data_IF_504166915377
#
_entry.id   IF_504166915377
#
_cell.length_a   1.000
_cell.length_b   1.000
_cell.length_c   1.000
_cell.angle_alpha   90.00
_cell.angle_beta   90.00
_cell.angle_gamma   90.00
#
_symmetry.space_group_name_H-M   'P 1'
#
loop_
_entity.id
_entity.type
_entity.pdbx_description
1 polymer ?
#
# COMPACT_ATOMS: atom_id res chain seq x y z
N UNK A 1 14.52 2.78 35.02
CA UNK A 1 13.19 3.19 34.07
C UNK A 1 13.44 3.65 33.21
N UNK A 2 12.90 3.13 32.05
CA UNK A 2 13.15 3.52 30.37
C UNK A 2 12.47 5.18 30.75
N UNK A 3 13.18 6.08 29.87
CA UNK A 3 12.27 7.17 29.66
C UNK A 3 10.81 7.36 29.19
N UNK A 4 9.55 7.56 29.71
CA UNK A 4 8.63 8.04 28.76
C UNK A 4 8.80 9.20 27.80
N UNK A 5 8.41 8.78 26.60
CA UNK A 5 8.51 9.78 25.57
C UNK A 5 7.24 10.30 24.76
N UNK A 6 6.09 9.38 25.41
CA UNK A 6 4.93 9.68 24.78
C UNK A 6 4.37 10.60 26.26
N UNK A 7 4.09 11.52 26.16
CA UNK A 7 3.09 12.31 27.01
C UNK A 7 1.76 12.48 26.56
N UNK A 8 0.67 12.78 27.17
CA UNK A 8 -0.63 13.31 26.42
C UNK A 8 -1.49 13.95 27.83
N UNK A 9 -2.07 15.18 28.00
CA UNK A 9 -2.81 16.37 28.68
C UNK A 9 -3.86 14.72 29.03
N UNK A 10 -4.62 14.36 28.16
CA UNK A 10 -6.01 13.72 27.73
C UNK A 10 -5.81 12.55 26.88
N UNK A 11 -7.01 12.06 26.68
CA UNK A 11 -7.83 11.28 25.77
C UNK A 11 -7.64 11.35 24.62
N UNK A 12 -8.44 12.56 24.15
CA UNK A 12 -8.35 13.32 22.87
C UNK A 12 -7.22 13.61 22.29
N UNK A 13 -6.20 14.29 22.97
CA UNK A 13 -4.68 14.25 22.42
C UNK A 13 -4.04 12.98 21.99
N UNK A 14 -4.84 12.08 22.73
CA UNK A 14 -3.57 10.89 22.86
C UNK A 14 -4.52 10.00 21.35
N UNK A 15 -5.99 10.09 21.20
CA UNK A 15 -6.67 10.27 20.20
C UNK A 15 -6.52 10.55 18.95
N UNK A 16 -5.26 12.24 18.57
CA UNK A 16 -5.30 12.57 17.24
C UNK A 16 -4.06 12.80 17.61
N UNK A 17 -3.31 12.23 17.98
CA UNK A 17 -1.70 12.00 17.84
C UNK A 17 -1.10 10.83 16.97
N UNK A 18 0.14 11.03 16.13
CA UNK A 18 0.62 9.77 15.92
C UNK A 18 1.50 9.04 17.12
N UNK A 19 1.27 7.90 17.18
CA UNK A 19 1.78 7.16 18.01
C UNK A 19 2.21 5.73 17.34
N UNK A 20 3.49 5.56 17.52
CA UNK A 20 3.91 4.21 16.91
C UNK A 20 3.52 3.17 18.51
N UNK A 21 2.49 2.22 17.85
CA UNK A 21 1.80 1.50 18.67
C UNK A 21 2.84 0.51 19.13
N UNK A 22 3.39 0.38 18.18
CA UNK A 22 4.51 -1.47 17.88
C UNK A 22 5.33 -1.19 18.84
N UNK A 23 6.56 0.33 18.92
CA UNK A 23 7.11 0.81 20.07
C UNK A 23 6.49 0.42 21.51
N UNK A 24 5.49 0.76 21.68
CA UNK A 24 4.32 0.81 22.73
C UNK A 24 4.29 -0.62 23.46
N UNK A 25 3.87 -1.61 22.36
CA UNK A 25 3.63 -2.88 22.90
C UNK A 25 5.46 -3.71 23.12
N UNK A 26 6.10 -3.35 22.25
CA UNK A 26 7.66 -3.78 22.54
C UNK A 26 8.26 -3.79 24.18
N UNK A 27 7.79 -2.56 24.61
CA UNK A 27 8.53 -2.60 25.93
C UNK A 27 7.62 -0.83 26.74
N UNK A 28 7.17 -0.08 25.73
CA UNK A 28 6.74 1.08 26.28
C UNK A 28 5.23 1.36 27.15
N UNK A 29 6.10 2.56 27.85
CA UNK A 29 5.02 3.14 28.75
C UNK A 29 4.83 4.43 27.97
N UNK A 30 3.22 5.26 28.09
CA UNK A 30 3.33 6.31 28.11
C UNK A 30 2.28 6.94 29.08
N UNK A 31 2.28 8.58 29.14
CA UNK A 31 1.44 8.87 30.32
C UNK A 31 -0.11 10.03 29.11
N UNK A 32 -0.89 9.45 30.14
CA UNK A 32 -1.73 10.68 29.68
C UNK A 32 -2.60 11.33 31.08
N UNK A 33 -3.03 11.93 31.10
CA UNK A 33 -3.62 12.74 31.67
C UNK A 33 -2.88 12.85 33.74
N UNK A 34 -1.50 12.91 33.54
CA UNK A 34 -0.62 12.91 34.24
C UNK A 34 -0.72 11.18 34.81
N UNK A 35 -0.93 10.29 34.69
CA UNK A 35 -0.79 8.71 34.92
C UNK A 35 0.33 8.08 33.91
N UNK A 36 1.04 7.26 34.28
CA UNK A 36 1.18 6.35 33.61
C UNK A 36 0.87 5.04 33.43
N UNK A 37 0.69 4.83 31.81
CA UNK A 37 -0.15 3.50 31.63
C UNK A 37 1.49 2.47 31.07
N UNK A 38 1.39 1.26 31.40
CA UNK A 38 2.14 0.02 30.67
C UNK A 38 1.42 -0.68 30.02
N UNK A 39 1.95 -0.48 28.64
CA UNK A 39 1.19 -1.19 27.17
C UNK A 39 1.82 -2.50 27.28
N UNK A 40 1.51 -3.82 26.49
CA UNK A 40 1.84 -5.11 26.78
C UNK A 40 0.75 -5.58 25.82
N UNK A 41 1.17 -6.53 24.88
CA UNK A 41 0.66 -7.40 23.55
C UNK A 41 -0.74 -8.24 24.81
N UNK A 42 -1.70 -8.58 23.94
CA UNK A 42 -2.58 -10.04 24.51
C UNK A 42 -2.60 -10.53 23.45
N UNK A 43 -3.49 -11.82 23.89
CA UNK A 43 -3.85 -12.91 23.18
C UNK A 43 -4.96 -12.26 22.02
N UNK A 44 -4.74 -12.66 20.79
CA UNK A 44 -5.76 -12.14 19.79
C UNK A 44 -6.08 -10.77 19.27
N UNK A 45 -4.65 -10.10 19.38
CA UNK A 45 -4.47 -9.02 18.83
C UNK A 45 -4.90 -7.93 19.23
N UNK A 46 -5.26 -8.39 21.03
CA UNK A 46 -5.81 -7.21 21.60
C UNK A 46 -4.61 -6.62 22.46
N UNK A 47 -4.95 -5.25 22.69
CA UNK A 47 -4.28 -4.70 23.99
C UNK A 47 -4.28 -4.14 25.18
N UNK A 48 -3.37 -4.76 25.85
CA UNK A 48 -3.36 -4.89 27.31
C UNK A 48 -2.53 -3.41 28.02
N UNK A 49 -3.76 -2.43 28.36
CA UNK A 49 -3.45 -1.25 29.30
C UNK A 49 -3.56 -1.46 30.52
N UNK A 50 -2.07 -1.02 31.36
CA UNK A 50 -1.86 -1.05 32.49
C UNK A 50 -1.69 -0.11 33.29
N UNK A 51 -2.27 0.72 34.22
CA UNK A 51 -1.69 1.39 35.40
C UNK A 51 -0.37 1.38 36.13
N UNK A 52 0.39 2.14 36.24
CA UNK A 52 1.78 1.82 36.25
C UNK A 52 1.50 2.79 37.83
N UNK A 53 1.26 1.55 38.51
CA UNK A 53 1.16 1.99 40.15
C UNK A 53 2.13 2.27 41.15
N UNK A 54 2.30 3.41 41.28
CA UNK A 54 4.06 3.15 42.40
C UNK A 54 3.31 2.76 43.51
N UNK A 55 3.93 1.78 44.02
CA UNK A 55 3.65 1.50 45.08
C UNK A 55 4.84 2.17 45.98
N UNK A 56 3.99 3.08 46.71
CA UNK A 56 4.61 3.86 47.98
C UNK A 56 3.47 3.67 49.30
N UNK A 57 3.76 2.95 50.06
CA UNK A 57 2.83 2.94 51.43
C UNK A 57 1.45 2.68 51.01
N UNK A 58 1.24 1.67 52.20
CA UNK A 58 -0.46 1.65 52.57
C UNK A 58 -1.23 2.96 52.81
N UNK A 59 -2.79 2.88 52.34
CA UNK A 59 -3.93 3.93 52.40
C UNK A 59 -4.05 4.70 51.31
N UNK A 60 -5.00 4.00 50.18
CA UNK A 60 -5.95 4.89 49.31
C UNK A 60 -6.56 3.55 48.46
N UNK A 61 -7.47 2.57 48.93
CA UNK A 61 -7.75 0.97 48.26
C UNK A 61 -9.43 1.22 47.28
N UNK A 62 -9.90 2.17 47.92
CA UNK A 62 -11.16 2.75 47.38
C UNK A 62 -11.51 3.76 46.10
N UNK A 63 -10.82 4.71 45.84
CA UNK A 63 -10.91 5.63 45.17
C UNK A 63 -10.48 5.19 43.57
N UNK A 64 -9.16 4.24 43.59
CA UNK A 64 -8.09 3.76 42.36
C UNK A 64 -9.03 3.00 41.70
N UNK A 65 -10.26 2.06 42.17
CA UNK A 65 -10.62 0.42 41.30
C UNK A 65 -11.93 1.15 40.46
N UNK A 66 -12.48 2.62 40.74
CA UNK A 66 -13.49 2.79 40.11
C UNK A 66 -13.28 3.73 38.73
N UNK A 67 -12.19 4.31 38.60
CA UNK A 67 -11.64 5.38 37.60
C UNK A 67 -10.75 4.88 37.04
N UNK A 68 -9.83 3.73 37.01
CA UNK A 68 -8.94 3.16 36.21
C UNK A 68 -9.07 2.34 35.26
N UNK A 69 -10.00 1.47 35.17
CA UNK A 69 -10.70 0.52 34.58
C UNK A 69 -11.10 1.16 33.33
N UNK A 70 -12.09 2.29 33.07
CA UNK A 70 -12.63 3.26 31.96
C UNK A 70 -11.74 3.76 31.28
N UNK A 71 -10.13 4.43 31.98
CA UNK A 71 -9.74 4.67 31.23
C UNK A 71 -8.86 3.91 30.39
N UNK A 72 -8.36 2.94 30.87
CA UNK A 72 -7.59 2.07 30.49
C UNK A 72 -8.10 1.36 29.45
N UNK A 73 -9.35 0.95 29.51
CA UNK A 73 -9.97 0.54 28.22
C UNK A 73 -10.33 1.31 27.10
N UNK A 74 -10.47 2.98 27.69
CA UNK A 74 -10.48 3.56 26.34
C UNK A 74 -9.09 4.00 25.85
N UNK A 75 -7.90 4.07 26.70
CA UNK A 75 -6.46 3.99 25.94
C UNK A 75 -6.28 2.80 24.98
N UNK A 76 -7.08 1.78 25.43
CA UNK A 76 -6.64 0.38 24.53
C UNK A 76 -7.67 0.18 23.51
N UNK A 77 -8.58 1.07 23.45
CA UNK A 77 -9.62 1.03 22.05
C UNK A 77 -8.86 2.36 21.01
N UNK A 78 -8.11 3.38 21.79
CA UNK A 78 -8.02 4.31 20.98
C UNK A 78 -6.17 3.84 20.61
N UNK A 79 -5.69 3.08 21.29
CA UNK A 79 -4.47 2.27 20.48
C UNK A 79 -4.88 1.47 19.64
N UNK A 80 -5.84 0.32 19.97
CA UNK A 80 -6.48 -0.83 18.63
C UNK A 80 -6.56 -0.07 17.39
N UNK A 81 -7.73 1.23 17.72
CA UNK A 81 -7.92 2.09 16.48
C UNK A 81 -6.55 2.60 15.67
N UNK A 82 -5.92 2.71 16.29
CA UNK A 82 -4.52 3.55 15.61
C UNK A 82 -4.09 2.05 14.41
N UNK A 83 -3.78 3.05 12.86
CA UNK A 83 -3.21 1.95 12.29
C UNK A 83 -1.72 1.90 13.05
N UNK A 84 -1.77 0.23 13.44
CA UNK A 84 -0.32 -0.45 13.96
C UNK A 84 0.67 -0.01 12.88
N UNK A 85 1.58 0.83 13.05
CA UNK A 85 2.82 1.12 12.39
C UNK A 85 3.24 -0.19 12.44
N UNK A 86 2.78 -0.91 12.10
CA UNK A 86 3.90 -2.41 11.70
C UNK A 86 4.79 -2.23 10.65
N UNK A 87 6.03 -1.53 11.09
CA UNK A 87 7.49 -2.28 10.56
C UNK A 87 7.00 -3.59 10.59
N UNK A 88 6.35 -4.86 10.22
CA UNK A 88 6.45 -6.02 10.37
C UNK A 88 8.42 -6.32 10.77
N UNK A 89 8.67 -7.08 11.20
CA UNK A 89 9.82 -7.77 11.62
C UNK A 89 10.67 -8.10 10.33
N UNK A 90 10.19 -7.10 9.21
CA UNK A 90 10.87 -7.76 7.78
C UNK A 90 12.43 -7.21 7.42
N UNK A 91 12.72 -6.70 8.49
CA UNK A 91 14.39 -6.35 8.72
C UNK A 91 15.53 -7.56 8.81
N UNK A 92 14.36 -8.90 9.03
CA UNK A 92 15.64 -10.11 9.67
C UNK A 92 15.46 -10.90 8.62
N UNK A 93 15.00 -10.87 7.36
CA UNK A 93 15.36 -11.31 5.72
C UNK A 93 16.82 -10.35 5.30
N UNK A 94 17.14 -9.65 5.78
CA UNK A 94 18.30 -8.88 5.54
C UNK A 94 19.30 -8.74 6.35
N UNK A 95 19.48 -9.32 7.52
CA UNK A 95 20.75 -9.72 8.37
C UNK A 95 21.70 -10.62 7.69
N UNK A 96 22.98 -10.30 7.76
CA UNK A 96 24.10 -11.11 7.41
C UNK A 96 24.40 -11.62 8.23
N UNK A 97 24.13 -13.14 8.65
CA UNK A 97 24.67 -14.25 8.95
C UNK A 97 23.98 -15.63 9.11
N UNK A 98 24.82 -16.72 9.01
CA UNK A 98 24.76 -18.02 9.06
C UNK A 98 23.98 -18.71 8.05
N UNK A 99 24.85 -19.39 7.36
CA UNK A 99 24.27 -20.60 6.47
C UNK A 99 25.54 -21.50 6.11
N UNK A 100 26.41 -21.89 7.13
CA UNK A 100 27.15 -22.51 7.52
C UNK A 100 26.64 -23.59 7.57
N UNK A 101 25.72 -25.08 7.36
CA UNK A 101 25.59 -26.09 7.71
C UNK A 101 24.93 -26.33 6.79
N UNK A 102 25.35 -27.62 5.35
CA UNK A 102 24.69 -28.36 4.50
C UNK A 102 26.08 -29.73 4.68
N UNK A 103 25.50 -30.78 4.24
CA UNK A 103 26.39 -31.62 3.87
C UNK A 103 26.13 -32.16 2.37
N UNK A 104 26.86 -31.72 1.69
CA UNK A 104 26.70 -32.62 0.03
C UNK A 104 25.90 -33.17 -0.61
N UNK A 105 25.36 -33.10 -1.89
CA UNK A 105 25.85 -33.62 -2.46
C UNK A 105 24.90 -33.58 -3.92
N UNK A 106 25.06 -33.02 -5.14
CA UNK A 106 25.16 -33.60 -6.16
C UNK A 106 25.29 -32.23 -7.42
N UNK A 107 26.42 -32.16 -8.27
CA UNK A 107 26.71 -31.58 -9.23
C UNK A 107 26.08 -31.77 -10.52
N UNK A 108 24.61 -30.71 -10.54
CA UNK A 108 24.02 -29.95 -11.89
C UNK A 108 24.71 -28.52 -12.32
N UNK A 109 25.81 -28.84 -13.02
CA UNK A 109 26.59 -26.94 -13.44
C UNK A 109 25.52 -25.61 -13.34
N UNK A 110 26.06 -24.97 -12.67
CA UNK A 110 25.41 -23.59 -12.53
C UNK A 110 26.04 -22.47 -13.44
N UNK A 111 25.01 -21.90 -13.57
CA UNK A 111 24.92 -20.47 -14.36
C UNK A 111 24.93 -19.87 -12.84
N UNK A 112 25.92 -19.35 -12.17
CA UNK A 112 26.20 -18.00 -11.54
C UNK A 112 25.72 -16.74 -11.82
N UNK A 113 24.20 -16.34 -11.23
CA UNK A 113 24.14 -15.02 -11.10
C UNK A 113 23.79 -14.73 -9.43
N UNK A 114 25.23 -14.86 -9.00
CA UNK A 114 25.52 -13.98 -8.04
C UNK A 114 25.10 -12.73 -8.01
N UNK A 115 23.84 -12.03 -8.08
CA UNK A 115 23.25 -10.65 -8.01
C UNK A 115 23.54 -10.55 -6.35
N UNK A 116 24.37 -10.04 -5.79
CA UNK A 116 24.68 -9.36 -4.70
C UNK A 116 23.05 -8.20 -4.50
N UNK A 117 22.50 -8.37 -3.58
CA UNK A 117 21.37 -7.60 -3.03
C UNK A 117 21.28 -6.35 -2.96
N UNK A 118 21.30 -5.92 -3.98
CA UNK A 118 21.40 -4.13 -4.44
C UNK A 118 19.87 -3.59 -4.90
N UNK A 119 18.88 -2.66 -4.12
CA UNK A 119 17.77 -2.82 -4.77
C UNK A 119 17.48 -1.94 -5.74
N UNK A 120 16.58 -2.16 -6.71
CA UNK A 120 17.09 -1.72 -7.87
C UNK A 120 17.00 0.34 -8.00
N UNK A 121 17.78 0.61 -8.75
CA UNK A 121 18.30 2.44 -9.05
C UNK A 121 16.62 2.89 -9.31
N UNK A 122 16.52 3.90 -8.38
CA UNK A 122 15.32 4.35 -8.69
C UNK A 122 15.89 5.49 -10.14
N UNK A 123 14.38 5.02 -10.95
CA UNK A 123 14.17 6.07 -12.38
C UNK A 123 13.00 6.71 -12.26
N UNK A 124 12.19 6.75 -11.11
CA UNK A 124 10.77 7.27 -11.63
C UNK A 124 11.07 8.60 -11.83
N UNK A 125 12.01 9.65 -11.39
CA UNK A 125 11.95 11.13 -11.48
C UNK A 125 12.03 10.93 -13.18
N UNK A 126 13.51 10.21 -14.04
CA UNK A 126 13.66 10.27 -15.51
C UNK A 126 12.55 9.91 -16.26
N UNK A 127 11.54 8.88 -15.50
CA UNK A 127 10.35 8.56 -16.29
C UNK A 127 9.02 9.41 -16.13
N UNK A 128 9.07 10.35 -15.17
CA UNK A 128 8.10 11.52 -14.87
C UNK A 128 8.18 12.51 -15.70
N UNK A 129 10.05 12.98 -16.03
CA UNK A 129 10.07 13.97 -16.68
C UNK A 129 10.32 13.29 -18.65
N UNK A 130 10.19 12.24 -18.68
CA UNK A 130 9.75 11.78 -19.94
C UNK A 130 8.26 12.18 -20.80
N UNK A 131 7.47 11.66 -19.52
CA UNK A 131 6.25 12.02 -19.60
C UNK A 131 5.86 13.38 -19.98
N UNK A 132 6.19 14.30 -18.66
CA UNK A 132 6.16 15.43 -18.38
C UNK A 132 7.03 16.59 -20.12
N UNK A 133 8.08 15.96 -20.64
CA UNK A 133 8.51 16.46 -21.94
C UNK A 133 7.23 15.96 -22.76
N UNK A 134 6.96 15.09 -23.16
CA UNK A 134 6.08 14.56 -23.95
C UNK A 134 4.47 15.46 -24.23
N UNK A 135 4.05 15.81 -22.59
CA UNK A 135 3.19 16.79 -22.25
C UNK A 135 3.59 18.09 -22.53
N UNK A 136 4.89 18.86 -22.51
CA UNK A 136 5.05 20.07 -22.95
C UNK A 136 5.28 20.20 -24.45
N UNK A 137 5.03 19.17 -25.24
CA UNK A 137 4.85 19.08 -26.92
C UNK A 137 3.59 19.71 -27.35
N UNK A 138 2.64 19.07 -26.32
CA UNK A 138 1.33 19.63 -26.66
C UNK A 138 1.02 20.85 -26.37
N UNK A 139 -0.28 21.45 -27.68
CA UNK A 139 -0.80 23.01 -27.46
C UNK A 139 -1.46 22.90 -26.07
N UNK A 140 -0.69 23.22 -25.34
CA UNK A 140 -2.00 23.64 -23.68
C UNK A 140 -2.94 22.66 -23.37
N UNK A 141 -2.28 21.42 -23.10
CA UNK A 141 -2.46 20.38 -22.16
C UNK A 141 -3.12 20.67 -20.83
N UNK A 142 -4.62 19.97 -21.02
CA UNK A 142 -4.77 20.33 -19.44
C UNK A 142 -4.35 18.98 -18.51
N UNK A 143 -4.51 18.91 -17.40
CA UNK A 143 -4.43 17.78 -16.62
C UNK A 143 -5.36 16.25 -17.09
N UNK A 144 -6.17 16.36 -17.80
CA UNK A 144 -6.63 15.01 -18.48
C UNK A 144 -5.82 14.67 -19.78
N UNK A 145 -5.25 15.40 -20.37
CA UNK A 145 -4.81 15.83 -21.46
C UNK A 145 -3.49 14.78 -21.23
N UNK A 146 -3.05 15.17 -20.24
CA UNK A 146 -1.62 14.40 -19.58
C UNK A 146 -2.30 13.37 -18.73
N UNK A 147 -2.89 13.22 -18.32
CA UNK A 147 -3.51 11.87 -17.77
C UNK A 147 -3.74 10.45 -18.67
N UNK A 148 -4.45 10.86 -20.07
CA UNK A 148 -4.49 10.20 -21.12
C UNK A 148 -3.23 9.87 -21.81
N UNK A 149 -2.23 10.82 -21.96
CA UNK A 149 -0.60 10.82 -22.16
C UNK A 149 -0.71 9.31 -21.18
N UNK A 150 -0.41 9.42 -20.09
CA UNK A 150 0.12 8.36 -19.22
C UNK A 150 -0.65 6.90 -19.18
N UNK A 151 -1.83 7.00 -19.26
CA UNK A 151 -3.06 5.97 -19.86
C UNK A 151 -2.44 5.24 -20.93
N UNK A 152 -2.29 5.80 -22.25
CA UNK A 152 -1.35 5.36 -23.41
C UNK A 152 -0.40 4.64 -23.10
N UNK A 153 0.71 5.05 -22.08
CA UNK A 153 1.52 3.80 -21.69
C UNK A 153 1.47 2.66 -21.42
N UNK A 154 1.20 1.56 -21.71
CA UNK A 154 0.40 0.54 -21.98
C UNK A 154 1.28 -0.87 -22.37
N UNK A 155 1.21 -1.48 -21.74
CA UNK A 155 2.32 -2.90 -21.77
C UNK A 155 2.02 -3.70 -23.00
N UNK A 156 0.46 -3.36 -23.94
CA UNK A 156 0.52 -3.86 -25.37
C UNK A 156 0.69 -5.35 -25.43
N UNK A 157 -0.23 -6.18 -24.29
CA UNK A 157 -0.25 -7.08 -24.03
C UNK A 157 -1.57 -8.04 -25.09
N UNK A 158 -1.88 -9.35 -25.13
CA UNK A 158 -2.90 -9.94 -25.87
C UNK A 158 -4.08 -9.56 -25.22
N UNK A 159 -5.27 -10.12 -25.36
CA UNK A 159 -6.52 -9.75 -24.80
C UNK A 159 -6.44 -11.38 -23.91
N UNK A 160 -7.70 -11.12 -22.73
CA UNK A 160 -7.64 -12.21 -21.61
C UNK A 160 -8.26 -13.22 -22.85
N UNK A 161 -7.96 -14.34 -22.91
CA UNK A 161 -8.82 -15.36 -23.94
C UNK A 161 -9.76 -16.05 -22.84
N UNK A 162 -10.78 -16.23 -23.94
CA UNK A 162 -12.53 -16.48 -23.39
C UNK A 162 -12.53 -17.58 -21.78
N UNK A 163 -11.57 -18.40 -21.89
CA UNK A 163 -12.18 -19.13 -20.80
C UNK A 163 -11.42 -18.64 -19.31
N UNK A 164 -10.21 -18.08 -19.78
CA UNK A 164 -9.45 -17.19 -18.53
C UNK A 164 -10.30 -16.24 -18.01
N UNK A 165 -10.79 -15.34 -18.88
CA UNK A 165 -11.70 -14.08 -18.53
C UNK A 165 -12.94 -15.03 -18.04
N UNK A 166 -14.00 -15.95 -18.28
CA UNK A 166 -14.76 -16.69 -17.37
C UNK A 166 -13.98 -16.99 -16.27
N UNK A 167 -12.87 -17.47 -16.00
CA UNK A 167 -12.75 -18.35 -15.04
C UNK A 167 -12.98 -17.13 -14.11
N UNK A 168 -12.15 -16.11 -14.21
CA UNK A 168 -11.87 -14.81 -13.31
C UNK A 168 -13.24 -13.88 -13.21
N UNK A 169 -14.09 -13.98 -13.83
CA UNK A 169 -15.36 -13.29 -13.31
C UNK A 169 -15.63 -13.95 -12.48
N UNK A 170 -16.06 -15.91 -12.50
CA UNK A 170 -16.69 -16.58 -12.10
C UNK A 170 -15.92 -16.70 -10.83
N UNK A 171 -14.69 -16.51 -10.36
CA UNK A 171 -14.12 -17.08 -9.27
C UNK A 171 -13.61 -15.61 -8.43
N UNK A 172 -14.17 -14.32 -8.87
CA UNK A 172 -14.68 -12.93 -8.59
C UNK A 172 -16.19 -12.68 -7.64
N UNK A 173 -17.39 -13.07 -8.72
CA UNK A 173 -18.66 -13.42 -8.09
C UNK A 173 -18.66 -14.67 -6.82
N UNK A 174 -17.68 -15.80 -6.97
CA UNK A 174 -17.82 -16.62 -6.06
C UNK A 174 -17.05 -16.38 -4.29
N UNK A 175 -16.62 -15.23 -4.54
CA UNK A 175 -15.52 -14.68 -3.23
C UNK A 175 -16.51 -13.54 -3.16
N UNK A 176 -17.64 -12.94 -3.40
CA UNK A 176 -18.00 -11.88 -3.04
C UNK A 176 -18.65 -12.20 -1.53
N UNK A 177 -18.24 -11.66 -0.43
CA UNK A 177 -18.33 -11.39 0.99
C UNK A 177 -18.16 -12.97 1.39
N UNK A 178 -16.96 -13.22 1.09
CA UNK A 178 -16.73 -14.52 1.68
C UNK A 178 -15.95 -14.41 2.88
N UNK A 179 -15.28 -14.42 4.06
CA UNK A 179 -14.31 -14.35 4.72
C UNK A 179 -13.92 -12.97 4.88
N UNK A 180 -14.92 -12.39 5.36
CA UNK A 180 -14.86 -10.98 5.70
C UNK A 180 -13.92 -9.76 4.71
N UNK A 181 -13.91 -10.50 3.35
CA UNK A 181 -13.60 -9.46 1.99
C UNK A 181 -14.83 -9.11 1.23
N UNK A 182 -15.20 -8.11 0.87
CA UNK A 182 -16.14 -8.08 -0.15
C UNK A 182 -15.26 -7.77 -1.42
N UNK A 183 -16.53 -8.40 -2.27
CA UNK A 183 -15.45 -8.21 -3.77
C UNK A 183 -17.35 -7.69 -4.31
N UNK A 184 -16.40 -6.66 -5.48
CA UNK A 184 -17.58 -5.78 -6.12
C UNK A 184 -17.46 -4.94 -7.07
N UNK A 185 -17.76 -4.17 -8.21
CA UNK A 185 -17.73 -3.57 -9.21
C UNK A 185 -17.43 -1.98 -8.70
N UNK A 186 -16.28 -1.62 -8.83
CA UNK A 186 -15.47 -0.43 -8.74
C UNK A 186 -16.84 0.93 -9.16
N UNK A 187 -17.77 0.72 -9.95
CA UNK A 187 -18.29 1.87 -10.23
C UNK A 187 -20.24 1.87 -9.71
N UNK A 188 -20.33 0.29 -9.38
CA UNK A 188 -21.49 0.56 -8.59
C UNK A 188 -21.56 0.01 -7.17
N UNK A 189 -20.25 -0.09 -6.72
CA UNK A 189 -20.34 -0.67 -5.07
C UNK A 189 -20.76 -1.91 -5.20
N UNK A 190 -21.00 -2.34 -3.77
CA UNK A 190 -21.34 -3.58 -2.91
C UNK A 190 -22.96 -4.11 -3.93
N UNK A 191 -22.96 -4.86 -4.36
CA UNK A 191 -24.40 -5.57 -5.19
C UNK A 191 -24.10 -6.71 -4.68
N UNK A 192 -25.95 -7.24 -4.67
CA UNK A 192 -26.15 -8.54 -4.21
C UNK A 192 -25.06 -9.42 -5.18
N UNK A 193 -24.76 -10.73 -5.12
CA UNK A 193 -24.24 -11.68 -5.59
C UNK A 193 -24.88 -11.50 -6.93
N UNK A 194 -26.29 -12.23 -6.96
CA UNK A 194 -26.78 -12.33 -8.35
C UNK A 194 -26.44 -11.04 -9.26
N UNK A 195 -26.69 -10.14 -9.16
CA UNK A 195 -26.50 -8.52 -9.29
C UNK A 195 -25.06 -8.50 -9.89
N UNK A 196 -24.32 -8.71 -9.07
CA UNK A 196 -22.87 -8.77 -9.48
C UNK A 196 -22.88 -9.17 -9.99
N UNK A 197 -23.27 -11.09 -10.58
CA UNK A 197 -23.14 -11.62 -11.80
C UNK A 197 -23.47 -11.21 -12.67
N UNK A 198 -24.41 -10.89 -13.12
CA UNK A 198 -25.03 -10.35 -14.30
C UNK A 198 -24.68 -9.47 -14.36
N UNK A 199 -24.12 -8.02 -14.13
CA UNK A 199 -22.96 -6.83 -14.06
C UNK A 199 -22.16 -7.31 -14.77
N UNK A 200 -21.28 -7.92 -14.31
CA UNK A 200 -19.88 -8.31 -14.83
C UNK A 200 -20.33 -9.30 -15.92
N UNK A 201 -21.13 -9.85 -16.20
CA UNK A 201 -21.19 -11.07 -17.38
C UNK A 201 -22.01 -10.20 -18.66
N UNK A 202 -22.92 -9.38 -18.35
CA UNK A 202 -24.00 -8.86 -19.16
C UNK A 202 -23.46 -7.25 -19.42
N UNK A 203 -23.51 -6.31 -18.29
CA UNK A 203 -23.08 -5.25 -18.46
C UNK A 203 -21.72 -4.46 -19.62
N UNK A 204 -22.41 -3.74 -20.59
CA UNK A 204 -21.24 -2.61 -21.09
C UNK A 204 -20.66 -2.15 -20.63
N UNK A 205 -21.03 -1.51 -19.05
CA UNK A 205 -20.48 -0.52 -18.05
C UNK A 205 -19.21 -1.45 -17.44
N UNK A 206 -19.32 -2.73 -17.60
CA UNK A 206 -18.53 -3.62 -16.78
C UNK A 206 -17.35 -3.43 -17.50
N UNK A 207 -17.48 -3.55 -19.15
CA UNK A 207 -15.86 -3.88 -19.81
C UNK A 207 -15.20 -2.71 -19.69
N UNK A 208 -15.29 -1.95 -18.86
CA UNK A 208 -14.28 -0.72 -18.32
C UNK A 208 -14.33 -0.16 -17.35
N UNK A 209 -14.51 -1.47 -16.10
CA UNK A 209 -14.55 -1.44 -14.53
C UNK A 209 -14.01 -2.54 -14.10
N UNK A 210 -13.28 -1.80 -12.54
CA UNK A 210 -12.50 -2.65 -11.85
C UNK A 210 -13.13 -3.49 -11.08
N UNK A 211 -12.76 -4.52 -10.44
CA UNK A 211 -13.22 -5.65 -9.70
C UNK A 211 -12.67 -5.21 -8.71
N UNK A 212 -13.17 -4.38 -7.41
CA UNK A 212 -12.81 -4.37 -6.21
C UNK A 212 -12.71 -5.65 -5.57
N UNK A 213 -11.51 -5.89 -4.49
CA UNK A 213 -11.65 -6.50 -3.19
C UNK A 213 -11.10 -5.62 -1.76
N UNK A 214 -11.92 -5.49 -0.91
CA UNK A 214 -11.73 -5.02 0.25
C UNK A 214 -12.46 -5.25 1.77
N UNK A 215 -11.54 -5.38 2.38
CA UNK A 215 -12.16 -5.83 3.74
C UNK A 215 -12.97 -5.47 4.27
N UNK A 216 -14.34 -6.33 5.37
CA UNK A 216 -15.59 -5.65 5.30
C UNK A 216 -15.20 -4.33 6.21
N UNK A 217 -13.94 -4.50 7.39
CA UNK A 217 -13.88 -3.60 8.34
C UNK A 217 -13.20 -2.52 8.02
N UNK A 218 -13.19 -2.05 7.02
CA UNK A 218 -12.07 -0.96 6.01
C UNK A 218 -13.70 -0.07 5.21
N UNK A 219 -13.39 1.25 5.60
CA UNK A 219 -13.71 2.62 5.07
C UNK A 219 -13.41 2.65 4.04
N UNK A 220 -13.89 3.62 2.97
CA UNK A 220 -13.22 4.38 1.48
C UNK A 220 -12.49 5.36 2.54
N UNK A 221 -13.00 5.82 3.58
CA UNK A 221 -11.99 6.97 4.41
C UNK A 221 -10.76 6.65 5.27
N UNK A 222 -10.45 4.98 5.31
CA UNK A 222 -9.22 4.57 5.74
C UNK A 222 -8.02 4.93 4.45
N UNK A 223 -7.13 5.82 5.07
CA UNK A 223 -6.17 6.29 4.40
C UNK A 223 -4.97 4.66 4.12
N UNK A 224 -4.55 5.50 2.15
CA UNK A 224 -3.76 4.11 1.93
C UNK A 224 -2.95 5.17 1.52
N UNK A 225 -1.50 5.01 2.09
CA UNK A 225 -0.24 5.62 2.34
C UNK A 225 0.54 5.27 0.74
N UNK A 226 0.28 4.25 0.25
CA UNK A 226 0.99 3.39 -0.91
C UNK A 226 0.20 2.67 -1.43
N UNK A 227 0.76 2.06 -2.97
CA UNK A 227 0.23 1.72 -3.77
C UNK A 227 0.99 0.23 -4.56
N UNK A 228 0.68 -0.56 -4.91
CA UNK A 228 1.75 -1.52 -6.09
C UNK A 228 0.67 -1.57 -7.37
N UNK A 229 1.14 -1.28 -8.26
CA UNK A 229 0.76 -2.00 -9.84
C UNK A 229 1.49 -2.97 -10.18
N UNK A 230 0.39 -3.92 -10.32
CA UNK A 230 1.03 -5.34 -10.56
C UNK A 230 0.80 -5.67 -12.15
N UNK A 231 1.80 -5.55 -12.92
CA UNK A 231 1.50 -5.84 -14.05
C UNK A 231 1.60 -7.88 -14.61
N UNK A 232 0.75 -8.35 -15.19
CA UNK A 232 0.44 -9.46 -15.23
C UNK A 232 0.01 -10.07 -16.62
N UNK A 233 0.37 -11.36 -16.97
CA UNK A 233 0.49 -11.98 -18.34
C UNK A 233 -1.03 -12.31 -18.18
N UNK A 234 -1.70 -11.86 -19.27
CA UNK A 234 -3.32 -12.28 -19.16
C UNK A 234 -3.71 -13.67 -19.45
N UNK A 235 -3.07 -14.46 -19.92
CA UNK A 235 -2.94 -16.08 -19.62
C UNK A 235 -3.04 -16.34 -18.33
N UNK A 236 -2.31 -15.59 -16.87
CA UNK A 236 -2.48 -15.99 -15.73
C UNK A 236 -4.05 -14.92 -15.13
N UNK A 237 -4.49 -14.27 -15.67
CA UNK A 237 -5.27 -13.38 -15.34
C UNK A 237 -7.10 -14.01 -14.64
N UNK A 238 -7.18 -15.07 -14.87
CA UNK A 238 -8.33 -16.15 -14.30
C UNK A 238 -8.33 -16.83 -12.40
N UNK A 239 -6.34 -16.78 -12.32
CA UNK A 239 -6.07 -17.05 -10.51
C UNK A 239 -6.01 -15.95 -9.73
N UNK A 240 -5.88 -14.98 -10.44
CA UNK A 240 -5.98 -13.31 -9.20
C UNK A 240 -6.92 -13.23 -8.26
N UNK A 241 -8.29 -13.42 -9.02
CA UNK A 241 -9.42 -13.04 -8.03
C UNK A 241 -8.76 -13.91 -6.79
N UNK A 242 -8.57 -15.02 -6.72
CA UNK A 242 -8.29 -16.36 -5.44
C UNK A 242 -7.13 -15.62 -4.38
N UNK A 243 -6.06 -15.24 -5.48
CA UNK A 243 -4.75 -14.81 -5.08
C UNK A 243 -5.38 -13.72 -3.95
N UNK A 244 -5.66 -12.23 -4.57
CA UNK A 244 -6.09 -11.38 -4.63
C UNK A 244 -6.76 -11.23 -3.22
N UNK A 245 -8.27 -11.99 -3.21
CA UNK A 245 -8.85 -12.49 -2.14
C UNK A 245 -8.38 -13.03 -0.81
N UNK A 246 -7.21 -13.82 -0.76
CA UNK A 246 -6.53 -14.40 0.05
C UNK A 246 -5.44 -13.51 0.90
N UNK A 247 -4.72 -12.41 -0.04
CA UNK A 247 -3.89 -11.14 0.68
C UNK A 247 -4.75 -10.32 1.02
N UNK A 248 -5.85 -10.09 0.81
CA UNK A 248 -6.75 -8.57 1.07
C UNK A 248 -7.34 -9.40 2.61
N UNK A 249 -7.24 -10.66 2.43
CA UNK A 249 -8.09 -11.31 3.95
C UNK A 249 -6.84 -11.24 5.41
N UNK A 250 -5.68 -12.02 4.68
CA UNK A 250 -4.64 -11.99 5.48
C UNK A 250 -3.52 -11.29 5.35
N UNK A 251 -3.30 -10.46 5.01
CA UNK A 251 -2.21 -8.91 5.58
C UNK A 251 -2.49 -7.41 5.78
N UNK A 252 -2.92 -7.63 7.01
CA UNK A 252 -3.38 -6.63 7.74
C UNK A 252 -2.92 -4.58 7.17
N UNK A 253 -2.04 -4.92 6.45
CA UNK A 253 -1.08 -3.63 5.80
C UNK A 253 -2.20 -3.56 4.02
N UNK A 254 -2.14 -4.60 3.59
CA UNK A 254 -3.36 -4.69 2.43
C UNK A 254 -5.09 -4.21 2.99
N UNK A 255 -5.63 -3.00 2.67
CA UNK A 255 -6.80 -3.07 2.48
C UNK A 255 -7.76 -2.83 1.67
N UNK A 256 -7.43 -2.94 0.46
CA UNK A 256 -7.83 -2.89 -0.90
C UNK A 256 -7.26 -3.41 -1.38
N UNK A 257 -7.74 -3.95 -2.69
CA UNK A 257 -6.74 -4.20 -4.07
C UNK A 257 -8.24 -4.07 -5.54
N UNK A 258 -7.59 -4.35 -6.53
CA UNK A 258 -8.68 -4.33 -7.27
C UNK A 258 -7.81 -4.81 -9.09
N UNK A 259 -8.61 -5.42 -9.45
CA UNK A 259 -8.48 -5.77 -10.80
C UNK A 259 -9.28 -5.59 -11.93
N UNK A 260 -8.51 -4.76 -13.58
CA UNK A 260 -9.51 -4.99 -14.37
C UNK A 260 -10.29 -5.72 -14.76
N UNK A 261 -11.27 -5.32 -15.48
CA UNK A 261 -12.24 -6.53 -15.97
C UNK A 261 -11.57 -6.98 -17.50
N UNK A 262 -11.73 -8.70 -17.61
CA UNK A 262 -10.85 -9.20 -18.81
C UNK A 262 -10.70 -8.74 -19.92
N UNK A 263 -12.28 -7.74 -20.27
CA UNK A 263 -12.02 -6.97 -21.70
C UNK A 263 -11.07 -6.11 -22.10
N UNK A 264 -10.36 -5.56 -20.84
CA UNK A 264 -9.34 -4.53 -20.71
C UNK A 264 -8.17 -4.95 -20.01
N UNK A 265 -7.87 -5.73 -19.28
CA UNK A 265 -6.72 -6.29 -18.80
C UNK A 265 -6.02 -6.47 -19.51
N UNK A 266 -5.01 -5.87 -19.11
CA UNK A 266 -3.13 -5.52 -20.13
C UNK A 266 -3.23 -4.89 -21.15
N UNK A 267 -4.59 -3.67 -21.15
CA UNK A 267 -4.76 -2.57 -22.12
C UNK A 267 -4.62 -1.33 -21.88
N UNK A 268 -4.54 -1.04 -20.57
CA UNK A 268 -4.26 -0.07 -19.72
C UNK A 268 -2.80 0.01 -18.90
N UNK A 269 -2.94 1.31 -18.42
CA UNK A 269 -1.68 1.10 -17.88
C UNK A 269 -1.24 0.65 -16.39
N UNK A 270 -2.52 0.62 -15.48
CA UNK A 270 -2.80 -0.64 -14.46
C UNK A 270 -4.00 -1.64 -14.86
N UNK A 271 -3.38 -3.06 -14.60
CA UNK A 271 -4.42 -4.04 -14.48
C UNK A 271 -4.71 -4.54 -13.18
N UNK A 272 -3.74 -4.72 -12.42
CA UNK A 272 -4.20 -4.71 -11.00
C UNK A 272 -3.38 -4.13 -10.43
N UNK A 273 -4.11 -3.71 -9.00
CA UNK A 273 -3.74 -2.18 -8.22
C UNK A 273 -3.67 -3.00 -6.58
N UNK A 274 -2.95 -2.28 -5.53
CA UNK A 274 -2.81 -3.16 -4.44
C UNK A 274 -2.62 -1.88 -3.61
N UNK A 275 -3.62 -1.44 -2.83
CA UNK A 275 -3.52 -0.88 -1.90
C UNK A 275 -2.79 -0.63 -0.68
N UNK A 276 -1.87 -0.08 0.22
CA UNK A 276 -1.26 -0.80 1.36
C UNK A 276 -1.19 0.69 2.24
N UNK A 277 -1.68 0.20 3.05
CA UNK A 277 -1.73 1.16 4.83
C UNK A 277 0.26 0.56 5.14
N UNK A 278 1.18 0.69 4.31
CA UNK A 278 2.66 0.70 4.90
C UNK A 278 3.32 1.28 3.75
N UNK A 279 4.99 0.84 4.09
CA UNK A 279 5.34 1.54 3.60
C UNK A 279 6.64 0.62 2.32
N UNK A 280 7.27 1.01 1.68
CA UNK A 280 8.40 0.45 0.69
C UNK A 280 8.63 -1.48 1.23
N UNK A 281 9.21 -1.14 2.43
CA UNK A 281 9.39 -2.43 3.06
C UNK A 281 8.46 -3.73 3.09
N UNK A 282 7.22 -2.96 3.48
CA UNK A 282 5.88 -4.26 3.73
C UNK A 282 5.24 -4.24 1.86
N UNK A 283 5.31 -3.57 0.82
CA UNK A 283 5.51 -3.73 -0.06
C UNK A 283 6.31 -4.86 -1.01
N UNK A 284 7.98 -4.94 -0.71
CA UNK A 284 8.77 -5.81 -0.99
C UNK A 284 8.22 -7.06 -0.54
N UNK A 285 7.96 -7.33 0.51
CA UNK A 285 7.34 -8.61 0.81
C UNK A 285 6.22 -9.09 0.27
N UNK A 286 5.28 -8.12 -0.04
CA UNK A 286 4.18 -8.99 -0.67
C UNK A 286 3.98 -8.84 -1.59
N UNK A 287 5.20 -8.37 -2.93
CA UNK A 287 5.82 -8.33 -4.16
C UNK A 287 6.55 -10.16 -3.83
N UNK A 288 7.36 -10.27 -3.22
CA UNK A 288 7.79 -11.21 -2.90
C UNK A 288 6.91 -12.80 -2.63
N UNK A 289 6.09 -12.46 -1.85
CA UNK A 289 4.84 -13.63 -1.38
C UNK A 289 4.18 -13.81 -3.06
N UNK A 290 3.70 -12.91 -3.78
CA UNK A 290 2.65 -12.66 -5.06
C UNK A 290 3.63 -13.40 -5.81
N UNK A 291 4.99 -13.62 -5.69
CA UNK A 291 6.17 -13.99 -7.09
C UNK A 291 6.21 -15.71 -6.65
N UNK A 292 5.98 -16.25 -5.57
CA UNK A 292 6.03 -17.27 -5.41
C UNK A 292 4.56 -17.84 -5.82
N UNK A 293 3.33 -17.37 -5.56
CA UNK A 293 1.90 -17.86 -5.74
C UNK A 293 1.73 -17.57 -7.46
N UNK A 294 2.73 -17.15 -7.83
CA UNK A 294 2.19 -16.65 -9.76
C UNK A 294 3.57 -17.67 -10.15
N UNK A 295 3.41 -18.34 -11.45
CA UNK A 295 4.15 -18.86 -12.37
C UNK A 295 5.23 -17.98 -12.98
N UNK A 296 6.57 -17.85 -13.25
CA UNK A 296 7.96 -17.58 -13.45
C UNK A 296 7.64 -16.36 -14.49
N UNK A 297 7.02 -16.68 -15.32
CA UNK A 297 6.61 -16.01 -16.68
C UNK A 297 5.17 -15.19 -16.47
N UNK A 298 4.33 -15.34 -15.43
CA UNK A 298 3.28 -14.32 -15.37
C UNK A 298 3.82 -12.79 -15.09
N UNK A 299 5.25 -12.55 -14.50
CA UNK A 299 5.29 -11.13 -14.65
C UNK A 299 5.88 -10.36 -15.68
N UNK A 300 5.07 -9.39 -15.93
CA UNK A 300 5.03 -8.30 -17.45
C UNK A 300 6.32 -7.81 -16.67
N UNK A 301 6.85 -7.15 -17.73
CA UNK A 301 8.31 -5.98 -17.71
C UNK A 301 7.52 -4.60 -18.36
N UNK A 302 6.78 -4.44 -17.41
CA UNK A 302 6.37 -2.75 -17.03
C UNK A 302 5.99 -1.85 -16.33
N UNK A 303 6.56 -0.66 -16.31
CA UNK A 303 6.64 0.37 -14.95
C UNK A 303 5.83 1.97 -15.57
N UNK A 304 4.72 1.90 -14.75
CA UNK A 304 4.13 3.52 -15.16
C UNK A 304 4.69 4.49 -14.87
N UNK A 305 4.91 5.59 -15.64
CA UNK A 305 5.51 6.65 -15.49
C UNK A 305 5.77 6.98 -13.99
N UNK A 306 6.63 7.65 -13.71
CA UNK A 306 6.75 8.05 -12.17
C UNK A 306 6.69 7.43 -10.91
N UNK A 307 6.55 6.17 -10.98
CA UNK A 307 6.41 5.05 -10.25
C UNK A 307 7.81 4.45 -10.10
N UNK A 308 8.10 3.66 -8.80
CA UNK A 308 9.46 3.40 -8.17
C UNK A 308 9.39 1.92 -8.92
N UNK A 309 10.48 1.34 -9.71
CA UNK A 309 10.27 -0.50 -9.76
C UNK A 309 10.84 -0.77 -9.21
N UNK A 310 10.19 -1.68 -8.36
CA UNK A 310 10.64 -2.85 -7.51
C UNK A 310 11.36 -4.20 -8.37
N UNK A 311 10.68 -4.52 -8.90
CA UNK A 311 10.88 -5.95 -10.00
C UNK A 311 9.83 -6.13 -11.04
N UNK A 312 10.33 -6.89 -12.07
CA UNK A 312 9.81 -7.59 -13.27
C UNK A 312 8.60 -7.10 -12.54
N UNK A 313 7.21 -6.76 -12.80
CA UNK A 313 5.69 -6.85 -12.74
C UNK A 313 5.25 -6.03 -11.70
N UNK A 314 6.35 -5.42 -11.30
CA UNK A 314 5.97 -4.60 -9.64
C UNK A 314 6.60 -3.50 -9.67
N UNK A 315 5.61 -2.31 -9.45
CA UNK A 315 5.83 -0.97 -9.75
C UNK A 315 5.75 -0.50 -8.09
N UNK A 316 5.92 0.66 -7.15
CA UNK A 316 5.15 1.23 -6.37
C UNK A 316 5.42 2.88 -6.31
N UNK A 317 4.66 3.50 -5.89
CA UNK A 317 3.91 4.91 -5.42
C UNK A 317 3.80 5.04 -4.04
N UNK A 318 4.11 6.13 -3.63
CA UNK A 318 3.10 6.61 -2.27
C UNK A 318 2.41 7.86 -2.78
N UNK A 319 1.05 8.10 -1.97
CA UNK A 319 0.28 9.33 -1.75
C UNK A 319 0.29 10.31 -0.63
N UNK A 320 0.41 11.37 -0.89
CA UNK A 320 0.53 12.22 -0.02
C UNK A 320 -0.79 12.86 0.57
N UNK A 321 -0.66 13.22 1.48
CA UNK A 321 -2.29 13.76 2.06
C UNK A 321 -2.85 14.97 1.54
N UNK A 322 -1.91 15.78 0.51
CA UNK A 322 -2.35 16.81 0.18
C UNK A 322 -2.28 16.74 -1.24
N UNK A 323 -3.15 15.11 -1.74
CA UNK A 323 -3.12 15.11 -2.89
C UNK A 323 -4.26 13.42 -3.27
N UNK A 324 -5.23 13.92 -3.16
CA UNK A 324 -6.60 13.03 -2.83
C UNK A 324 -6.66 12.17 -4.11
N UNK A 325 -6.19 12.49 -5.49
CA UNK A 325 -6.72 11.88 -6.80
C UNK A 325 -5.92 10.39 -6.91
N UNK A 326 -6.37 10.10 -8.18
CA UNK A 326 -5.72 8.50 -8.83
C UNK A 326 -4.49 9.02 -9.18
N UNK A 327 -3.50 8.12 -8.77
CA UNK A 327 -2.11 8.42 -9.01
C UNK A 327 -1.67 9.10 -10.16
N UNK A 328 -1.92 8.41 -11.44
CA UNK A 328 -1.99 9.19 -12.52
C UNK A 328 -2.29 10.70 -12.96
N UNK A 329 -3.54 10.87 -12.38
CA UNK A 329 -4.18 11.91 -12.27
C UNK A 329 -3.41 13.04 -11.13
N UNK A 330 -2.92 12.87 -10.03
CA UNK A 330 -1.97 13.70 -9.38
C UNK A 330 -1.07 13.89 -9.74
N UNK A 331 -0.42 13.19 -10.85
CA UNK A 331 0.92 13.28 -11.26
C UNK A 331 0.91 14.38 -12.51
N UNK A 332 -0.45 14.21 -13.09
CA UNK A 332 -0.76 14.54 -14.20
C UNK A 332 -0.90 16.49 -13.80
N UNK A 333 -1.81 16.11 -12.72
CA UNK A 333 -1.80 17.87 -12.23
C UNK A 333 -0.65 18.41 -11.83
N UNK A 334 0.25 18.01 -11.56
CA UNK A 334 2.21 18.04 -11.12
C UNK A 334 2.09 18.82 -12.35
N UNK A 335 2.70 17.99 -13.13
CA UNK A 335 2.81 18.57 -14.55
C UNK A 335 2.12 19.75 -15.12
N UNK A 336 1.11 19.25 -15.22
CA UNK A 336 0.06 20.80 -15.70
C UNK A 336 0.56 22.05 -14.85
N UNK A 337 0.26 21.78 -13.65
CA UNK A 337 0.67 22.98 -13.28
C UNK A 337 1.79 23.52 -13.39
N UNK A 338 3.45 22.35 -13.68
CA UNK A 338 4.75 23.11 -13.69
C UNK A 338 4.84 23.44 -15.36
N UNK A 339 3.57 23.10 -16.20
CA UNK A 339 3.61 23.57 -17.70
C UNK A 339 2.98 25.44 -17.60
N UNK A 340 2.09 25.28 -16.23
CA UNK A 340 1.35 26.88 -16.43
C UNK A 340 1.77 27.91 -15.39
N UNK A 341 2.88 27.27 -14.77
CA UNK A 341 3.54 28.44 -13.65
C UNK A 341 4.83 29.00 -14.55
N UNK A 342 4.47 30.27 -14.02
CA UNK A 342 5.33 31.32 -15.22
C UNK A 342 6.06 32.13 -14.36
N UNK A 343 6.68 31.26 -13.33
CA UNK A 343 7.54 31.71 -12.14
C UNK A 343 9.11 31.90 -13.54
N UNK A 344 10.47 32.27 -13.47
CA UNK A 344 11.39 32.28 -13.99
C UNK A 344 12.08 30.70 -13.84
N UNK A 345 12.70 30.07 -14.54
CA UNK A 345 13.15 29.40 -14.35
C UNK A 345 13.42 28.43 -15.35
N UNK A 346 13.72 26.69 -15.50
CA UNK A 346 13.80 26.03 -16.78
C UNK A 346 12.45 25.29 -16.23
N UNK A 347 11.83 24.43 -17.28
CA UNK A 347 10.87 23.39 -16.74
C UNK A 347 10.99 22.22 -15.59
N UNK A 348 12.08 21.78 -15.75
CA UNK A 348 12.56 21.05 -14.74
C UNK A 348 12.19 21.40 -13.42
N UNK A 349 12.88 22.71 -13.42
CA UNK A 349 12.80 23.21 -11.84
C UNK A 349 11.81 23.11 -11.23
N UNK A 350 10.51 23.95 -12.56
CA UNK A 350 8.83 24.18 -12.06
C UNK A 350 8.51 22.65 -11.37
N UNK A 351 8.67 22.15 -12.08
CA UNK A 351 8.94 20.17 -11.93
C UNK A 351 8.58 19.89 -10.60
N UNK A 352 10.10 20.21 -9.89
CA UNK A 352 10.71 19.94 -8.75
C UNK A 352 9.61 20.41 -7.45
N UNK A 353 10.07 22.01 -8.02
CA UNK A 353 9.00 22.76 -7.07
C UNK A 353 7.62 22.14 -6.98
N UNK A 354 6.95 21.75 -7.64
CA UNK A 354 5.20 21.76 -7.91
C UNK A 354 5.86 20.16 -6.94
N UNK A 355 5.92 19.32 -7.28
CA UNK A 355 6.42 18.14 -6.68
C UNK A 355 6.59 18.30 -5.37
N UNK A 356 7.49 18.86 -4.45
CA UNK A 356 7.81 19.48 -3.45
C UNK A 356 6.32 20.10 -3.11
N UNK A 357 5.60 21.35 -3.39
CA UNK A 357 4.64 21.48 -2.67
C UNK A 357 3.23 20.94 -2.96
N UNK A 358 3.47 19.66 -3.59
CA UNK A 358 2.56 18.63 -3.00
C UNK A 358 3.16 17.35 -2.29
N UNK A 359 4.37 17.66 -1.32
CA UNK A 359 4.54 16.55 -0.11
C UNK A 359 5.51 15.59 -0.75
N UNK A 360 5.91 15.58 -2.15
CA UNK A 360 7.07 14.36 -3.08
C UNK A 360 8.29 14.96 -2.66
N UNK A 361 9.24 13.61 -2.95
CA UNK A 361 10.43 14.11 -3.13
C UNK A 361 10.85 13.83 -4.41
N UNK A 362 11.66 15.58 -4.69
CA UNK A 362 11.59 16.28 -6.12
C UNK A 362 12.27 14.71 -7.30
N UNK A 363 13.02 14.27 -6.26
CA UNK A 363 14.32 13.30 -6.61
C UNK A 363 13.77 11.64 -7.02
N UNK A 364 12.96 11.55 -6.06
CA UNK A 364 12.02 10.24 -5.95
C UNK A 364 10.69 10.85 -6.05
N UNK A 365 10.31 10.52 -7.02
CA UNK A 365 8.75 11.35 -7.50
C UNK A 365 7.20 10.45 -6.79
N UNK A 366 8.31 9.20 -6.94
CA UNK A 366 7.20 7.76 -6.19
C UNK A 366 6.78 7.80 -4.96
N UNK A 367 7.98 8.83 -4.12
CA UNK A 367 7.90 8.85 -2.85
C UNK A 367 7.26 9.95 -2.13
N UNK A 368 6.99 10.34 -1.16
CA UNK A 368 6.51 11.33 0.00
C UNK A 368 8.01 12.01 0.21
N UNK A 369 7.59 12.92 0.44
CA UNK A 369 8.81 13.69 1.38
C UNK A 369 9.31 12.92 2.55
N UNK A 370 10.65 12.76 3.21
CA UNK A 370 10.80 12.31 4.54
C UNK A 370 10.47 11.01 4.83
N UNK A 371 9.68 10.11 3.50
CA UNK A 371 9.19 8.47 3.04
C UNK A 371 10.41 7.68 4.03
N UNK A 372 10.01 6.50 5.04
CA UNK A 372 10.91 5.97 5.49
C UNK A 372 11.17 4.60 4.26
N UNK A 373 10.84 4.77 3.40
CA UNK A 373 10.73 4.09 1.97
C UNK A 373 12.58 4.84 1.56
N UNK A 374 12.93 5.94 1.79
CA UNK A 374 14.00 6.64 1.11
C UNK A 374 15.38 5.98 1.77
N UNK A 375 14.97 5.24 2.59
CA UNK A 375 16.33 5.22 3.41
C UNK A 375 16.62 3.68 2.53
N UNK A 376 15.77 2.94 2.12
CA UNK A 376 15.67 1.50 1.81
C UNK A 376 16.30 1.76 0.11
N UNK A 377 16.21 2.83 -0.44
CA UNK A 377 16.61 3.03 -2.07
C UNK A 377 18.25 3.54 -1.72
N UNK A 378 18.41 4.59 -1.33
CA UNK A 378 19.69 5.03 -0.71
C UNK A 378 20.92 3.88 -0.51
#
# INVERSE_FOLDING_TARGET
MQPIINRFTNTQQLQSSSVDVKKLLDHGSLEVNGKTYRISAAEGSKINVEMATKAKGFFNAVENMMGSSGESKAIAQILESKPRLVRSNALHMYDKGDLTAGPSGHAGRAESSTESSKMPADNSQQQLQKWAKQAHKMSHPSDRDIYKLYKSDKPNLPKVGTEEGKAMLRRAVRLSNVDGVGVFPQKIGSIPKVQMKAYLQNSPLAEKDFIMFRRNNVSDADPHVSRITLSVHPQHAGQLPEMLHGLVRDKDYLHTAKIAHPSFFGQDTDSVILYLNGHLGEALNLANEIQKKLPRDAMVNHNPAGMYRMSKGFSYAESSENDVSSYGMSRAAIIDSALTDKTQGNFEKRLDFQLAAKGYDPKHPAFIKDSPSLDIIK
#
